data_IF_070683691476
#
_entry.id   IF_070683691476
#
_cell.length_a   1.000
_cell.length_b   1.000
_cell.length_c   1.000
_cell.angle_alpha   90.00
_cell.angle_beta   90.00
_cell.angle_gamma   90.00
#
_symmetry.space_group_name_H-M   'P 1'
#
loop_
_entity.id
_entity.type
_entity.pdbx_description
1 polymer ?
#
# COMPACT_ATOMS: atom_id res chain seq x y z
N UNK A 1 -13.37 13.03 -19.82
CA UNK A 1 -12.77 11.98 -19.23
C UNK A 1 -12.74 11.89 -17.81
N UNK A 2 -13.50 10.44 -17.73
CA UNK A 2 -13.61 10.08 -16.43
C UNK A 2 -12.26 9.23 -15.79
N UNK A 3 -11.62 10.11 -14.69
CA UNK A 3 -10.29 9.25 -14.36
C UNK A 3 -11.05 7.76 -13.75
N UNK A 4 -9.49 6.88 -13.36
CA UNK A 4 -9.57 6.12 -12.52
C UNK A 4 -9.51 6.35 -10.70
N UNK A 5 -8.77 7.55 -10.86
CA UNK A 5 -9.01 7.87 -9.68
C UNK A 5 -8.66 9.32 -9.32
N UNK A 6 -9.24 9.90 -8.34
CA UNK A 6 -9.12 11.44 -7.55
C UNK A 6 -8.91 11.51 -6.29
N UNK A 7 -8.21 12.70 -6.07
CA UNK A 7 -8.77 12.50 -4.43
C UNK A 7 -9.92 13.78 -4.42
N UNK A 8 -10.50 14.02 -3.36
CA UNK A 8 -11.20 14.87 -2.95
C UNK A 8 -10.26 16.21 -1.91
N UNK A 9 -10.74 17.28 -2.13
CA UNK A 9 -10.39 18.69 -1.84
C UNK A 9 -11.87 19.28 -1.40
N UNK A 10 -11.75 19.72 -0.22
CA UNK A 10 -12.49 20.98 0.18
C UNK A 10 -11.93 21.69 0.66
N UNK A 11 -13.16 23.20 1.15
CA UNK A 11 -12.37 24.05 1.66
C UNK A 11 -11.88 24.05 3.02
N UNK A 12 -12.51 22.98 3.77
CA UNK A 12 -12.05 22.83 5.12
C UNK A 12 -10.25 22.31 5.09
N UNK A 13 -9.84 21.24 3.90
CA UNK A 13 -8.94 21.24 3.55
C UNK A 13 -7.94 21.99 2.95
N UNK A 14 -7.88 22.95 2.12
CA UNK A 14 -7.67 24.20 2.14
C UNK A 14 -7.69 24.98 3.34
N UNK A 15 -8.32 25.81 3.85
CA UNK A 15 -8.12 26.40 5.21
C UNK A 15 -7.12 26.03 6.14
N UNK A 16 -7.44 24.72 6.42
CA UNK A 16 -5.69 23.91 7.27
C UNK A 16 -4.22 23.90 6.56
N UNK A 17 -4.42 24.07 5.37
CA UNK A 17 -3.39 24.57 5.25
C UNK A 17 -2.96 25.80 5.16
N UNK A 18 -4.00 26.51 4.82
CA UNK A 18 -3.57 28.20 4.82
C UNK A 18 -3.10 28.59 5.85
N UNK A 19 -3.63 28.04 7.20
CA UNK A 19 -3.42 28.10 8.08
C UNK A 19 -2.62 28.08 8.58
N UNK A 20 -1.57 26.85 8.37
CA UNK A 20 -0.07 26.05 9.07
C UNK A 20 0.82 27.47 8.03
N UNK A 21 0.54 27.62 6.71
CA UNK A 21 1.21 28.73 5.82
C UNK A 21 1.46 30.35 6.89
N UNK A 22 0.39 30.60 7.49
CA UNK A 22 0.01 31.71 8.24
C UNK A 22 0.98 31.64 9.74
N UNK A 23 1.49 30.14 10.41
CA UNK A 23 2.08 29.81 11.40
C UNK A 23 3.39 29.81 11.56
N UNK A 24 3.66 29.98 12.86
CA UNK A 24 5.24 29.71 13.09
C UNK A 24 6.23 28.26 12.39
N UNK A 25 5.53 27.39 12.31
CA UNK A 25 6.06 26.16 11.69
C UNK A 25 5.49 25.58 10.63
N UNK A 26 5.99 25.51 10.01
CA UNK A 26 6.17 24.87 8.06
C UNK A 26 6.79 23.60 8.30
N UNK A 27 7.87 23.12 9.23
CA UNK A 27 8.07 21.92 9.32
C UNK A 27 8.33 21.61 10.82
N UNK A 28 8.37 20.32 11.88
CA UNK A 28 8.63 19.51 13.11
C UNK A 28 8.06 20.75 14.21
N UNK A 29 6.29 20.98 13.71
CA UNK A 29 5.27 21.67 14.12
C UNK A 29 4.47 20.23 15.12
N UNK A 30 3.09 21.02 15.33
CA UNK A 30 1.97 20.27 16.18
C UNK A 30 1.43 19.45 15.19
N UNK A 31 1.46 19.66 14.27
CA UNK A 31 0.29 19.13 12.76
C UNK A 31 0.56 17.40 12.07
N UNK A 32 2.04 17.27 12.67
CA UNK A 32 2.82 16.06 12.22
C UNK A 32 2.10 15.01 13.47
N UNK A 33 2.79 15.53 14.26
CA UNK A 33 1.97 14.77 16.04
C UNK A 33 0.36 14.45 15.40
N UNK A 34 -0.19 15.62 15.17
CA UNK A 34 -1.43 15.58 15.34
C UNK A 34 -1.72 14.75 14.21
N UNK A 35 -1.51 14.18 13.49
CA UNK A 35 -1.45 13.36 12.15
C UNK A 35 -1.49 12.01 13.11
N UNK A 36 -0.35 11.62 13.41
CA UNK A 36 0.17 10.70 13.81
C UNK A 36 -0.70 10.25 14.77
N UNK A 37 -1.52 10.95 16.12
CA UNK A 37 -2.44 10.40 16.49
C UNK A 37 -3.56 10.42 15.85
N UNK A 38 -4.09 11.05 14.74
CA UNK A 38 -5.43 10.35 14.28
C UNK A 38 -5.08 9.23 13.42
N UNK A 39 -4.09 9.10 13.37
CA UNK A 39 -3.72 7.64 12.55
C UNK A 39 -3.94 6.45 13.79
N UNK A 40 -3.07 6.45 14.98
CA UNK A 40 -3.38 5.77 15.99
C UNK A 40 -4.67 5.25 16.49
N UNK A 41 -4.94 6.43 16.63
CA UNK A 41 -6.87 6.29 16.82
C UNK A 41 -7.96 5.64 15.96
N UNK A 42 -7.83 5.88 14.69
CA UNK A 42 -8.20 4.85 14.05
C UNK A 42 -7.49 3.70 13.20
N UNK A 43 -6.58 3.76 14.27
CA UNK A 43 -6.07 1.54 13.72
C UNK A 43 -5.70 1.69 14.59
N UNK A 44 -6.04 1.84 15.93
CA UNK A 44 -5.73 1.56 17.11
C UNK A 44 -4.09 0.84 17.33
N UNK A 45 -3.41 1.14 16.55
CA UNK A 45 -2.00 0.99 16.84
C UNK A 45 -1.15 1.84 18.19
N UNK A 46 -0.37 1.39 18.88
CA UNK A 46 0.39 2.12 19.52
C UNK A 46 0.88 3.48 19.31
N UNK A 47 1.93 2.93 18.43
CA UNK A 47 2.72 4.41 17.56
C UNK A 47 2.66 4.57 15.87
N UNK A 48 2.76 5.44 15.59
CA UNK A 48 2.62 6.17 14.16
C UNK A 48 3.82 6.92 14.04
N UNK A 49 4.80 6.92 12.67
CA UNK A 49 5.37 7.53 12.60
C UNK A 49 5.50 8.04 11.26
N UNK A 50 4.91 9.45 11.15
CA UNK A 50 4.60 9.89 9.79
C UNK A 50 6.06 10.23 8.95
N UNK A 51 6.20 10.11 7.76
CA UNK A 51 6.93 10.37 6.70
C UNK A 51 6.91 11.34 5.58
N UNK A 52 7.18 11.65 4.52
CA UNK A 52 7.55 12.28 2.79
C UNK A 52 6.33 11.04 2.41
N UNK A 53 6.53 9.67 2.35
CA UNK A 53 6.40 8.66 1.33
C UNK A 53 5.98 7.79 2.04
N UNK A 54 5.30 6.56 1.41
CA UNK A 54 4.98 5.24 2.15
C UNK A 54 6.35 4.15 1.19
N UNK A 55 6.90 5.01 1.05
CA UNK A 55 8.56 4.22 0.06
C UNK A 55 9.56 4.79 1.19
N UNK A 56 9.44 6.04 1.78
CA UNK A 56 10.42 6.06 3.35
C UNK A 56 10.23 5.31 4.29
N UNK A 57 8.65 5.24 4.85
CA UNK A 57 8.05 4.31 5.83
C UNK A 57 8.42 3.03 5.72
N UNK A 58 8.08 2.23 4.25
CA UNK A 58 9.09 1.07 3.70
C UNK A 58 10.59 0.74 3.44
N UNK A 59 10.79 1.85 3.44
CA UNK A 59 12.67 2.15 4.08
C UNK A 59 13.26 2.02 5.20
N UNK A 60 12.77 2.87 6.22
CA UNK A 60 13.09 2.92 7.65
C UNK A 60 12.27 1.85 8.77
N UNK A 61 11.23 1.12 8.33
CA UNK A 61 10.78 -0.09 8.61
C UNK A 61 11.35 -1.29 8.33
N UNK A 62 12.27 -1.28 7.16
CA UNK A 62 13.21 -2.48 7.14
C UNK A 62 14.43 -2.80 7.67
N UNK A 63 15.12 -0.95 8.02
CA UNK A 63 16.33 -0.52 9.04
C UNK A 63 15.88 -0.87 10.68
N UNK A 64 14.65 -0.24 10.76
CA UNK A 64 14.39 -0.95 12.30
C UNK A 64 14.27 -2.24 12.50
N UNK A 65 13.94 -2.85 11.44
CA UNK A 65 13.77 -4.49 11.92
C UNK A 65 15.54 -5.19 11.35
N UNK A 66 15.99 -4.28 11.46
CA UNK A 66 17.77 -4.85 11.35
C UNK A 66 17.86 -5.49 9.95
N UNK A 67 17.01 -4.98 8.57
CA UNK A 67 17.29 -5.70 7.22
C UNK A 67 18.57 -5.22 6.90
N UNK A 68 19.56 -6.00 6.31
CA UNK A 68 20.48 -5.54 5.71
C UNK A 68 21.23 -6.40 4.65
N UNK A 69 22.70 -6.12 4.67
CA UNK A 69 23.37 -7.46 3.81
C UNK A 69 22.98 -8.69 3.85
N UNK A 70 22.76 -9.94 3.23
CA UNK A 70 22.98 -11.00 3.52
C UNK A 70 21.55 -11.50 3.54
N UNK A 71 20.83 -10.59 4.06
CA UNK A 71 19.34 -10.52 4.60
C UNK A 71 18.33 -10.85 3.12
N UNK A 72 17.36 -11.71 3.48
CA UNK A 72 16.26 -11.54 2.05
C UNK A 72 15.09 -11.01 2.91
N UNK A 73 14.09 -10.47 1.99
CA UNK A 73 12.69 -9.93 1.65
C UNK A 73 11.79 -10.30 1.11
N UNK A 74 10.75 -11.13 0.85
CA UNK A 74 9.94 -11.41 0.11
C UNK A 74 8.91 -10.84 0.46
N UNK A 75 7.89 -10.25 -0.68
CA UNK A 75 6.88 -9.81 -1.20
C UNK A 75 6.33 -10.25 -2.29
N UNK A 76 4.62 -9.97 -2.47
CA UNK A 76 4.33 -10.15 -3.90
C UNK A 76 4.90 -9.44 -5.09
N UNK A 77 4.65 -10.57 -6.45
CA UNK A 77 5.04 -9.72 -7.67
C UNK A 77 4.08 -8.91 -7.98
N UNK A 78 2.91 -8.78 -7.49
CA UNK A 78 1.71 -7.76 -7.55
C UNK A 78 2.05 -6.80 -7.43
N UNK A 79 2.66 -6.01 -7.46
CA UNK A 79 2.85 -4.49 -6.05
C UNK A 79 3.38 -3.45 -7.20
N UNK A 80 3.13 -1.94 -6.09
CA UNK A 80 4.06 -0.83 -6.65
C UNK A 80 5.60 -1.35 -6.08
N UNK A 81 6.44 -1.15 -7.07
CA UNK A 81 8.28 -1.44 -6.96
C UNK A 81 8.54 -0.93 -5.90
N UNK A 82 7.92 -0.30 -4.86
CA UNK A 82 8.02 -0.15 -3.47
C UNK A 82 8.58 -1.17 -2.59
N UNK A 83 7.79 -1.97 -2.60
CA UNK A 83 7.29 -3.39 -1.64
C UNK A 83 8.67 -4.04 -2.01
N UNK A 84 9.32 -3.90 -2.54
CA UNK A 84 10.28 -4.61 -3.05
C UNK A 84 11.96 -4.01 -2.91
N UNK A 85 11.99 -2.82 -3.53
CA UNK A 85 12.86 -2.14 -3.54
C UNK A 85 13.11 -1.58 -2.21
N UNK A 86 12.36 -1.66 -1.27
CA UNK A 86 12.43 -1.72 0.30
C UNK A 86 13.44 -2.12 1.17
N UNK A 87 13.89 -3.38 0.35
CA UNK A 87 14.85 -4.40 0.51
C UNK A 87 16.05 -4.27 0.20
N UNK A 88 15.99 -4.05 -1.02
CA UNK A 88 17.66 -3.03 -2.01
C UNK A 88 18.16 -1.66 -1.54
N UNK A 89 17.33 -1.12 -0.94
CA UNK A 89 17.89 0.08 -0.57
C UNK A 89 18.69 -0.26 1.31
N UNK A 90 18.37 -1.23 1.57
CA UNK A 90 19.18 -1.79 2.90
C UNK A 90 20.20 -2.60 2.85
N UNK A 91 20.76 -2.73 1.01
CA UNK A 91 21.49 -4.13 0.69
C UNK A 91 21.01 -5.30 0.76
N UNK A 92 19.95 -5.34 1.24
CA UNK A 92 19.45 -7.24 1.04
C UNK A 92 18.99 -7.74 -0.26
N UNK A 93 18.72 -8.85 -0.50
CA UNK A 93 18.25 -9.22 -1.63
C UNK A 93 16.92 -9.38 -1.26
N UNK A 94 16.02 -9.54 -2.55
CA UNK A 94 14.79 -9.79 -2.52
C UNK A 94 14.09 -11.18 -3.34
N UNK A 95 12.97 -11.68 -3.23
CA UNK A 95 12.44 -12.52 -3.72
C UNK A 95 10.96 -12.67 -3.91
N UNK A 96 10.12 -12.94 -4.20
CA UNK A 96 8.51 -12.84 -4.16
C UNK A 96 8.18 -14.62 -4.09
N UNK A 97 6.51 -14.20 -3.68
CA UNK A 97 6.26 -15.48 -3.46
C UNK A 97 4.66 -15.11 -4.19
N UNK A 98 4.27 -16.04 -5.19
CA UNK A 98 2.96 -15.91 -6.19
C UNK A 98 1.72 -15.61 -5.30
N UNK A 99 0.90 -15.32 -5.94
CA UNK A 99 -0.33 -14.44 -5.20
C UNK A 99 -1.44 -15.67 -5.56
N UNK A 100 -2.16 -15.64 -4.76
CA UNK A 100 -3.73 -16.20 -4.97
C UNK A 100 -4.77 -15.37 -5.38
N UNK A 101 -5.33 -16.50 -6.80
CA UNK A 101 -5.49 -15.82 -7.91
C UNK A 101 -7.08 -15.57 -7.92
N UNK A 102 -7.78 -15.50 -7.15
CA UNK A 102 -8.91 -14.95 -6.48
C UNK A 102 -8.78 -13.70 -5.57
N UNK A 103 -7.73 -13.45 -5.02
CA UNK A 103 -7.63 -12.31 -4.40
C UNK A 103 -6.50 -11.44 -4.62
N UNK A 104 -5.80 -11.81 -5.48
CA UNK A 104 -4.23 -10.87 -5.94
C UNK A 104 -3.31 -10.99 -4.88
N UNK A 105 -3.24 -11.36 -4.01
CA UNK A 105 -2.86 -11.02 -2.66
C UNK A 105 -2.26 -12.02 -2.81
N UNK A 106 -0.65 -12.02 -1.48
CA UNK A 106 0.39 -12.89 -1.05
C UNK A 106 -0.29 -14.59 -1.11
N UNK A 107 -0.41 -15.42 -1.67
CA UNK A 107 -1.06 -16.67 -1.34
C UNK A 107 -0.32 -17.57 -0.46
N UNK A 108 -0.84 -17.57 0.99
CA UNK A 108 -0.10 -18.10 2.13
C UNK A 108 0.46 -19.76 1.68
N UNK A 109 -0.13 -20.42 0.65
CA UNK A 109 0.09 -21.57 0.44
C UNK A 109 1.36 -21.88 -0.36
N UNK A 110 1.26 -20.81 -1.15
CA UNK A 110 2.85 -20.45 -1.72
C UNK A 110 4.28 -20.14 -1.50
N UNK A 111 3.13 -18.95 0.20
CA UNK A 111 4.38 -18.63 0.80
C UNK A 111 5.06 -19.86 1.83
N UNK A 112 4.24 -20.94 2.12
CA UNK A 112 4.54 -22.34 3.23
C UNK A 112 5.51 -23.22 2.26
N UNK A 113 5.19 -23.12 1.36
CA UNK A 113 5.89 -24.22 0.31
C UNK A 113 7.31 -23.71 0.24
N UNK A 114 7.49 -22.51 -0.45
CA UNK A 114 8.53 -21.20 -0.40
C UNK A 114 9.18 -21.36 0.94
N UNK A 115 8.70 -21.57 2.05
CA UNK A 115 9.63 -21.47 3.11
C UNK A 115 10.08 -22.66 3.30
N UNK A 116 9.41 -24.13 3.31
CA UNK A 116 9.81 -25.47 3.68
C UNK A 116 11.05 -25.35 2.59
N UNK A 117 11.44 -25.00 1.53
CA UNK A 117 12.27 -24.75 0.27
C UNK A 117 13.74 -24.05 1.17
N UNK A 118 12.97 -22.84 0.81
CA UNK A 118 14.13 -21.94 1.62
C UNK A 118 15.12 -22.13 3.09
N UNK A 119 14.29 -23.37 3.79
CA UNK A 119 14.94 -23.72 5.21
C UNK A 119 15.80 -24.66 5.01
N UNK A 120 15.48 -25.49 4.05
CA UNK A 120 16.53 -26.53 3.50
C UNK A 120 17.36 -26.10 2.55
N UNK A 121 17.37 -24.97 2.48
CA UNK A 121 18.80 -24.30 1.72
C UNK A 121 19.38 -23.04 2.20
N UNK A 122 18.61 -22.73 3.81
CA UNK A 122 19.60 -22.42 4.80
C UNK A 122 19.33 -20.37 4.01
N UNK A 123 18.18 -19.97 3.36
CA UNK A 123 17.70 -18.71 3.00
C UNK A 123 16.30 -18.67 3.44
N UNK A 124 16.04 -18.57 4.74
CA UNK A 124 14.56 -18.05 4.56
C UNK A 124 14.94 -16.29 4.97
N UNK A 125 13.41 -15.99 4.36
CA UNK A 125 13.26 -14.04 4.78
C UNK A 125 13.74 -13.71 6.17
N UNK A 126 14.18 -12.61 6.26
CA UNK A 126 14.18 -12.07 7.26
C UNK A 126 13.03 -11.08 7.95
N UNK A 127 12.29 -10.91 6.33
CA UNK A 127 10.75 -10.05 6.28
C UNK A 127 10.08 -10.45 5.42
N UNK A 128 8.96 -10.75 5.77
CA UNK A 128 7.92 -10.57 4.53
C UNK A 128 6.58 -9.87 4.53
N UNK A 129 6.79 -8.79 3.10
CA UNK A 129 5.90 -8.10 3.15
C UNK A 129 4.42 -8.72 2.30
N UNK A 130 3.60 -8.92 3.01
CA UNK A 130 2.32 -8.84 2.39
C UNK A 130 1.58 -7.49 1.88
N UNK A 131 1.27 -7.57 0.68
CA UNK A 131 0.49 -6.36 0.11
C UNK A 131 -0.74 -6.54 0.11
N UNK A 132 -1.72 -5.47 1.46
CA UNK A 132 -3.04 -5.16 0.74
C UNK A 132 -3.54 -4.66 -0.44
N UNK A 133 -3.52 -5.52 -1.97
CA UNK A 133 -3.64 -5.33 -2.71
C UNK A 133 -5.22 -5.01 -3.45
N UNK A 134 -5.38 -3.62 -4.24
CA UNK A 134 -6.97 -2.92 -4.00
C UNK A 134 -7.59 -2.95 -3.12
N UNK A 135 -6.56 -2.56 -1.27
CA UNK A 135 -7.62 -2.49 -0.57
C UNK A 135 -8.27 -4.02 0.62
N UNK A 136 -8.06 -5.01 -0.17
CA UNK A 136 -8.44 -6.28 0.47
C UNK A 136 -7.54 -6.69 1.03
N UNK A 137 -7.48 -7.18 2.35
CA UNK A 137 -6.72 -7.13 3.32
C UNK A 137 -6.28 -9.15 2.85
N UNK A 138 -4.82 -9.26 3.04
CA UNK A 138 -4.30 -10.32 2.95
C UNK A 138 -4.90 -11.40 4.17
N UNK A 139 -4.87 -12.57 4.15
CA UNK A 139 -5.15 -13.40 4.81
C UNK A 139 -3.77 -13.66 5.91
N UNK A 140 -3.78 -12.53 6.97
CA UNK A 140 -2.59 -12.50 7.89
C UNK A 140 -2.94 -13.47 8.96
N UNK A 141 -3.37 -13.71 9.23
CA UNK A 141 -3.75 -14.64 10.28
C UNK A 141 -2.78 -16.06 9.75
N UNK A 142 -2.82 -16.66 8.71
CA UNK A 142 -2.10 -17.56 8.03
C UNK A 142 -0.86 -17.18 7.74
N UNK A 143 -0.53 -16.22 7.15
CA UNK A 143 0.85 -15.44 7.10
C UNK A 143 1.58 -15.58 8.26
N UNK A 144 0.95 -14.75 10.04
CA UNK A 144 1.26 -14.90 11.35
C UNK A 144 1.39 -16.06 11.69
N UNK A 145 1.00 -17.30 11.35
CA UNK A 145 1.23 -18.36 11.74
C UNK A 145 2.48 -18.92 11.19
N UNK A 146 2.66 -18.86 9.87
CA UNK A 146 3.84 -18.72 9.12
C UNK A 146 4.96 -18.14 10.01
N UNK A 147 4.79 -16.69 10.09
CA UNK A 147 5.99 -16.18 11.00
C UNK A 147 6.79 -16.46 11.94
N UNK A 148 5.74 -17.04 13.27
CA UNK A 148 5.64 -17.58 14.36
C UNK A 148 6.70 -18.31 13.89
N UNK A 149 6.19 -19.83 13.24
CA UNK A 149 6.96 -21.15 13.02
C UNK A 149 8.11 -20.95 12.33
N UNK A 150 8.84 -20.11 11.19
CA UNK A 150 9.70 -20.06 10.53
C UNK A 150 10.70 -18.49 11.14
N UNK A 151 10.24 -17.78 12.08
CA UNK A 151 10.92 -16.50 12.88
C UNK A 151 11.37 -15.41 11.92
N UNK A 152 10.36 -15.35 10.70
CA UNK A 152 10.58 -14.14 9.96
C UNK A 152 9.68 -12.70 10.29
N UNK A 153 9.85 -11.64 10.51
CA UNK A 153 9.11 -10.51 10.47
C UNK A 153 8.30 -10.44 9.63
N UNK A 154 6.92 -9.36 9.62
CA UNK A 154 5.82 -8.84 9.06
C UNK A 154 6.11 -7.61 8.76
N UNK A 155 6.23 -7.07 7.58
CA UNK A 155 5.60 -5.60 7.43
C UNK A 155 4.13 -5.70 6.59
N UNK A 156 3.28 -5.01 6.66
CA UNK A 156 1.78 -5.01 5.81
C UNK A 156 1.96 -4.19 5.33
N UNK A 157 2.47 -3.77 3.94
CA UNK A 157 1.92 -3.04 2.90
C UNK A 157 0.91 -2.56 3.10
N UNK A 158 0.00 -1.63 3.44
CA UNK A 158 -1.50 -1.39 3.71
C UNK A 158 -1.55 0.41 3.10
N UNK A 159 -0.68 0.59 1.48
CA UNK A 159 -0.97 1.85 1.17
C UNK A 159 -2.22 1.65 0.21
N UNK A 160 -3.31 0.44 0.05
CA UNK A 160 -4.03 0.69 -0.36
C UNK A 160 -5.45 0.14 1.13
N UNK A 161 -5.24 0.27 1.78
CA UNK A 161 -6.00 -0.77 2.89
C UNK A 161 -6.35 0.30 4.43
N UNK A 162 -6.44 1.80 3.77
CA UNK A 162 -6.66 2.29 5.11
C UNK A 162 -8.17 2.52 5.36
N UNK A 163 -9.08 2.15 6.35
CA UNK A 163 -10.10 2.11 6.68
C UNK A 163 -10.59 0.75 6.28
N UNK A 164 -9.61 -0.08 5.91
CA UNK A 164 -9.86 -1.75 5.57
C UNK A 164 -10.02 -2.35 7.54
N UNK A 165 -10.98 -3.40 7.46
CA UNK A 165 -10.81 -4.13 8.54
C UNK A 165 -10.76 -5.65 8.22
N UNK A 166 -10.03 -6.33 9.02
CA UNK A 166 -9.68 -8.10 9.16
C UNK A 166 -10.40 -8.49 9.98
N UNK A 167 -11.42 -9.51 10.13
CA UNK A 167 -11.87 -9.91 11.32
C UNK A 167 -12.70 -8.61 12.63
N UNK A 168 -13.25 -7.30 11.92
CA UNK A 168 -13.40 -6.79 12.35
C UNK A 168 -12.98 -5.65 13.02
N UNK A 169 -11.73 -6.06 13.20
CA UNK A 169 -10.47 -4.89 13.90
C UNK A 169 -10.00 -4.06 12.62
N UNK A 170 -9.18 -2.81 12.82
CA UNK A 170 -8.49 -1.92 11.73
C UNK A 170 -7.45 -2.24 11.50
N UNK A 171 -7.26 -2.46 9.89
CA UNK A 171 -6.09 -2.27 9.12
C UNK A 171 -4.79 -1.49 9.67
N UNK A 172 -3.77 -1.81 10.37
CA UNK A 172 -2.68 -1.03 10.90
C UNK A 172 -2.84 -1.11 12.46
N UNK A 173 -3.97 -2.28 13.36
CA UNK A 173 -3.20 -2.00 14.64
C UNK A 173 -2.61 -2.79 14.92
N UNK A 174 -1.61 -3.81 13.76
CA UNK A 174 -0.36 -4.41 13.98
C UNK A 174 -0.43 -5.63 14.80
N UNK A 175 -1.64 -6.53 14.46
CA UNK A 175 -1.90 -7.53 15.42
C UNK A 175 -1.17 -8.91 15.07
N UNK A 176 -0.90 -8.58 13.67
CA UNK A 176 -0.22 -10.17 12.96
C UNK A 176 0.70 -9.31 12.28
N UNK A 177 1.49 -7.93 12.71
CA UNK A 177 2.64 -7.70 11.81
C UNK A 177 3.53 -6.92 12.94
N UNK A 178 4.51 -6.77 13.02
CA UNK A 178 5.58 -5.49 13.29
C UNK A 178 5.59 -4.38 13.10
N UNK A 179 5.35 -4.20 11.91
CA UNK A 179 4.88 -2.71 10.98
C UNK A 179 3.83 -3.00 10.55
N UNK A 180 3.07 -1.77 10.06
CA UNK A 180 1.96 -1.61 9.03
C UNK A 180 2.29 -0.30 8.17
N UNK A 181 2.12 -0.20 7.00
CA UNK A 181 2.77 1.15 6.33
C UNK A 181 1.23 1.60 5.73
N UNK A 182 0.96 2.72 6.00
CA UNK A 182 0.16 3.16 4.76
C UNK A 182 0.77 4.73 4.32
N UNK A 183 -0.07 4.94 2.87
CA UNK A 183 0.43 5.52 2.02
C UNK A 183 -0.86 6.90 1.41
N UNK A 184 -0.38 8.09 1.33
CA UNK A 184 -1.02 8.92 1.30
C UNK A 184 -0.99 10.10 0.03
N UNK A 185 -0.65 9.40 -0.91
CA UNK A 185 0.26 10.19 -2.02
C UNK A 185 -1.35 10.50 -2.79
N UNK A 186 -1.80 11.33 -3.89
CA UNK A 186 -2.87 12.00 -4.42
C UNK A 186 -4.19 10.74 -4.49
N UNK A 187 -3.99 9.72 -5.09
CA UNK A 187 -4.79 9.08 -5.71
C UNK A 187 -5.35 8.02 -4.18
N UNK A 188 -4.63 7.98 -3.81
CA UNK A 188 -4.78 7.12 -2.13
C UNK A 188 -6.35 7.32 -1.92
N UNK A 189 -6.91 6.85 -0.20
CA UNK A 189 -8.39 7.29 0.31
C UNK A 189 -7.98 8.33 0.71
N UNK A 190 -7.00 8.48 1.55
CA UNK A 190 -6.93 9.79 2.36
C UNK A 190 -5.19 10.38 1.15
N UNK A 191 -5.46 11.57 1.19
CA UNK A 191 -3.77 12.14 0.49
C UNK A 191 -3.62 13.23 1.60
N UNK A 192 -2.03 13.03 1.66
CA UNK A 192 -1.37 14.83 1.92
C UNK A 192 -0.25 15.28 0.72
N UNK A 193 -0.80 15.20 -0.34
CA UNK A 193 -0.53 15.05 -1.38
C UNK A 193 0.80 14.29 -1.82
N UNK A 194 2.19 13.92 -1.01
CA UNK A 194 3.07 13.80 -0.73
C UNK A 194 2.91 12.64 0.47
N UNK A 195 3.04 11.39 1.17
CA UNK A 195 2.99 10.97 2.87
C UNK A 195 2.91 9.08 2.65
N UNK A 196 3.26 9.31 4.04
CA UNK A 196 3.09 7.74 4.33
C UNK A 196 3.09 7.50 5.60
N UNK A 197 3.29 6.38 6.29
CA UNK A 197 3.02 6.50 7.64
C UNK A 197 3.85 5.25 8.22
N UNK A 198 4.38 4.90 8.68
CA UNK A 198 4.92 3.00 9.51
C UNK A 198 3.71 2.83 11.02
N UNK A 199 3.42 2.52 11.23
CA UNK A 199 2.62 1.98 12.59
C UNK A 199 3.12 1.03 13.13
N UNK A 200 2.91 0.65 14.50
CA UNK A 200 3.59 -0.53 15.35
C UNK A 200 3.27 -0.83 16.72
N UNK A 201 3.25 -1.24 17.75
CA UNK A 201 3.17 -1.55 18.91
C UNK A 201 4.23 -1.75 19.49
N UNK A 202 5.32 -1.51 19.10
CA UNK A 202 6.34 -2.04 19.42
C UNK A 202 7.17 -0.52 19.67
N UNK A 203 7.68 -0.44 20.80
CA UNK A 203 8.51 1.24 21.11
C UNK A 203 9.89 1.21 20.48
N UNK A 204 10.28 0.44 20.94
CA UNK A 204 11.74 0.16 20.32
C UNK A 204 11.73 0.66 18.49
N UNK A 205 10.96 -0.04 17.91
CA UNK A 205 10.47 0.03 16.48
C UNK A 205 10.36 1.32 15.91
N UNK A 206 9.31 2.21 16.94
CA UNK A 206 8.97 3.28 16.78
C UNK A 206 10.26 4.11 16.97
N UNK A 207 10.64 4.27 17.92
CA UNK A 207 11.99 4.94 18.23
C UNK A 207 13.46 5.64 17.34
N UNK A 208 13.12 3.74 16.52
CA UNK A 208 14.14 3.51 15.44
C UNK A 208 13.76 4.20 14.10
N UNK A 209 12.39 3.57 14.03
CA UNK A 209 11.90 4.95 12.45
C UNK A 209 11.82 5.99 12.72
N UNK A 210 11.54 6.90 14.29
CA UNK A 210 11.43 8.00 14.17
C UNK A 210 13.04 9.08 13.84
N UNK A 211 14.20 7.59 14.69
CA UNK A 211 15.60 8.22 13.98
C UNK A 211 16.08 8.17 13.34
N UNK A 212 15.62 7.40 12.08
CA UNK A 212 15.65 7.01 10.70
C UNK A 212 15.26 8.07 9.84
N UNK A 213 14.03 8.60 10.36
CA UNK A 213 13.09 9.87 9.75
C UNK A 213 13.97 11.30 9.50
N UNK A 214 15.02 11.19 10.98
CA UNK A 214 15.44 12.45 10.91
C UNK A 214 17.26 12.63 11.18
N UNK A 215 17.64 12.14 10.31
CA UNK A 215 19.16 12.21 9.42
C UNK A 215 19.53 11.03 11.30
N UNK A 216 19.29 10.35 12.29
CA UNK A 216 19.83 9.76 12.70
C UNK A 216 20.84 10.35 14.02
N UNK A 217 19.48 11.77 14.35
CA UNK A 217 20.00 12.27 15.11
C UNK A 217 19.11 12.57 16.34
N UNK A 218 19.81 12.31 17.74
CA UNK A 218 19.05 12.48 19.01
C UNK A 218 19.53 13.54 20.13
N UNK A 219 18.57 13.94 20.14
CA UNK A 219 18.95 15.18 21.53
C UNK A 219 18.51 14.96 22.77
N UNK A 220 17.56 13.24 23.05
CA UNK A 220 17.84 12.76 24.03
C UNK A 220 19.25 12.13 24.69
N UNK A 221 19.48 12.80 25.90
CA UNK A 221 20.29 12.79 26.89
C UNK A 221 20.74 11.04 27.10
N UNK A 222 19.65 10.43 27.32
CA UNK A 222 19.93 8.77 27.62
C UNK A 222 20.43 7.94 26.60
N UNK A 223 20.40 8.98 25.36
CA UNK A 223 20.89 8.26 24.13
C UNK A 223 22.06 8.94 23.53
N UNK A 224 22.86 9.54 24.63
CA UNK A 224 23.87 10.32 24.32
C UNK A 224 25.28 9.09 24.50
N UNK A 225 26.42 9.60 24.30
CA UNK A 225 27.54 9.18 24.52
C UNK A 225 28.01 10.12 25.04
N UNK A 226 29.15 10.57 26.12
CA UNK A 226 29.35 11.14 26.44
C UNK A 226 28.75 12.53 27.22
N UNK A 227 28.03 12.99 27.04
CA UNK A 227 27.18 13.50 27.65
C UNK A 227 26.34 14.84 26.88
N UNK A 228 25.96 16.02 26.91
CA UNK A 228 25.39 17.30 26.38
C UNK A 228 26.84 18.04 26.39
N UNK A 229 27.03 18.91 25.65
CA UNK A 229 28.01 20.21 25.54
C UNK A 229 27.10 21.57 25.59
N UNK A 230 25.69 21.37 25.71
CA UNK A 230 24.69 22.92 25.52
C UNK A 230 23.59 22.46 25.20
N UNK A 231 22.78 23.44 25.26
CA UNK A 231 21.25 23.49 24.70
C UNK A 231 21.24 23.58 23.53
N UNK A 232 22.10 23.40 22.61
CA UNK A 232 22.37 23.43 20.92
C UNK A 232 22.54 22.15 20.92
N UNK A 233 23.26 20.75 21.72
CA UNK A 233 24.00 20.10 21.27
C UNK A 233 23.06 19.16 20.38
N UNK A 234 23.22 17.97 20.13
CA UNK A 234 23.24 17.19 19.39
C UNK A 234 24.06 16.07 19.02
N UNK A 235 23.51 14.44 18.74
CA UNK A 235 24.28 13.58 18.46
C UNK A 235 23.73 12.60 17.27
N UNK A 236 24.75 12.43 16.14
CA UNK A 236 23.90 11.56 15.12
C UNK A 236 24.63 9.76 15.14
N UNK A 237 23.85 9.57 16.23
CA UNK A 237 24.23 8.01 16.56
C UNK A 237 24.06 6.88 15.70
N UNK A 238 23.33 7.29 14.52
CA UNK A 238 22.90 6.20 13.41
C UNK A 238 23.22 7.15 12.30
N UNK A 239 23.00 6.34 10.88
CA UNK A 239 22.83 7.01 9.98
C UNK A 239 21.40 6.97 9.25
N UNK A 240 20.48 7.97 9.50
CA UNK A 240 19.33 8.38 8.83
C UNK A 240 19.33 8.88 7.42
N UNK A 241 17.55 9.78 7.22
CA UNK A 241 17.67 10.18 5.72
C UNK A 241 16.44 11.66 6.66
N UNK A 242 16.28 12.44 5.74
CA UNK A 242 15.74 13.51 5.65
C UNK A 242 14.29 13.29 5.16
N UNK A 243 13.59 12.25 6.02
CA UNK A 243 12.17 11.62 5.26
C UNK A 243 11.23 12.12 6.01
N UNK A 244 11.06 13.50 7.10
CA UNK A 244 10.28 14.09 7.66
C UNK A 244 8.88 14.77 6.94
N UNK A 245 7.73 14.05 7.25
CA UNK A 245 6.88 15.08 6.97
C UNK A 245 6.94 16.49 7.03
N UNK A 246 6.14 17.43 6.05
CA UNK A 246 5.96 19.07 6.52
C UNK A 246 4.54 19.18 7.11
N UNK A 247 4.70 20.63 7.66
CA UNK A 247 3.52 20.53 8.74
C UNK A 247 2.04 20.94 7.59
N UNK A 248 2.17 21.17 6.46
CA UNK A 248 1.71 21.43 5.30
C UNK A 248 0.38 20.18 5.22
N UNK A 249 1.87 19.18 5.22
CA UNK A 249 1.38 17.42 4.55
C UNK A 249 0.66 17.21 5.91
N UNK A 250 0.83 16.97 7.04
CA UNK A 250 0.68 16.83 8.14
C UNK A 250 -1.03 17.69 9.06
N UNK A 251 -1.21 19.03 8.83
CA UNK A 251 -2.44 19.25 8.44
C UNK A 251 -3.48 18.91 7.70
N UNK A 252 -3.18 18.91 6.39
CA UNK A 252 -4.12 18.23 4.75
C UNK A 252 -4.47 16.44 5.99
N UNK A 253 -3.63 16.02 5.90
CA UNK A 253 -3.37 14.21 6.55
C UNK A 253 -4.60 14.18 7.87
N UNK A 254 -4.82 15.28 8.62
CA UNK A 254 -5.82 15.51 9.71
C UNK A 254 -7.11 15.86 9.52
N UNK A 255 -7.45 17.04 8.56
CA UNK A 255 -8.45 17.21 7.93
C UNK A 255 -8.98 15.88 7.00
N UNK A 256 -8.21 15.56 6.10
CA UNK A 256 -9.01 14.55 5.37
C UNK A 256 -9.42 12.87 6.23
N UNK A 257 -8.70 12.51 7.26
CA UNK A 257 -8.82 11.44 8.11
C UNK A 257 -9.97 11.67 9.00
N UNK A 258 -10.57 13.02 9.07
CA UNK A 258 -11.87 13.13 9.74
C UNK A 258 -13.16 12.90 8.68
N UNK A 259 -13.12 12.58 7.54
CA UNK A 259 -13.25 11.94 6.57
C UNK A 259 -13.45 10.64 5.97
N UNK A 260 -12.62 9.82 6.44
CA UNK A 260 -12.08 8.83 6.20
C UNK A 260 -13.14 7.24 6.00
N UNK A 261 -13.98 7.36 7.44
CA UNK A 261 -15.24 6.39 7.01
C UNK A 261 -15.90 6.68 6.03
N UNK A 262 -16.55 8.10 5.68
CA UNK A 262 -17.06 8.40 4.20
C UNK A 262 -16.55 7.74 3.03
N UNK A 263 -14.92 8.15 3.24
CA UNK A 263 -14.53 7.69 1.73
C UNK A 263 -14.38 6.37 1.89
N UNK A 264 -14.44 5.49 2.64
CA UNK A 264 -14.51 4.33 2.24
C UNK A 264 -16.11 3.53 2.17
N UNK A 265 -16.84 3.76 2.77
CA UNK A 265 -18.46 3.73 2.67
C UNK A 265 -18.97 4.39 1.22
N UNK A 266 -18.21 5.18 0.70
CA UNK A 266 -19.25 5.53 -0.75
C UNK A 266 -18.26 4.64 -1.91
N UNK A 267 -16.96 4.02 -1.27
CA UNK A 267 -16.40 2.97 -2.31
C UNK A 267 -17.07 2.00 -2.23
N UNK A 268 -17.56 1.28 -1.14
CA UNK A 268 -18.41 0.60 -0.87
C UNK A 268 -19.41 0.18 -1.86
N UNK A 269 -20.64 1.49 -1.79
CA UNK A 269 -21.57 1.81 -2.28
C UNK A 269 -20.96 1.80 -3.92
N UNK A 270 -20.16 2.24 -4.55
CA UNK A 270 -19.95 2.20 -5.89
C UNK A 270 -19.20 0.71 -6.50
N UNK A 271 -19.02 0.37 -5.29
CA UNK A 271 -17.84 -1.20 -6.04
C UNK A 271 -19.51 -1.88 -6.05
N UNK A 272 -20.65 -2.03 -4.99
CA UNK A 272 -21.80 -3.29 -4.77
C UNK A 272 -22.61 -2.42 -6.28
N UNK A 273 -22.81 -1.24 -6.86
CA UNK A 273 -23.17 -1.54 -7.94
C UNK A 273 -22.65 -1.68 -8.98
N UNK A 274 -21.10 -1.63 -9.31
CA UNK A 274 -20.19 -1.96 -10.26
C UNK A 274 -20.70 -3.64 -10.51
N UNK A 275 -20.45 -4.36 -9.10
CA UNK A 275 -20.66 -6.23 -9.02
C UNK A 275 -21.70 -6.17 -10.15
N UNK A 276 -23.41 -5.33 -9.46
CA UNK A 276 -24.48 -5.49 -10.24
C UNK A 276 -24.42 -5.52 -11.41
N UNK A 277 -24.12 -4.57 -11.92
CA UNK A 277 -24.28 -3.90 -13.05
C UNK A 277 -23.39 -4.63 -14.58
N UNK A 278 -21.97 -4.78 -13.86
CA UNK A 278 -20.83 -5.62 -14.66
C UNK A 278 -20.93 -7.18 -14.74
N UNK A 279 -22.36 -7.79 -13.71
CA UNK A 279 -22.12 -8.99 -13.60
C UNK A 279 -22.64 -9.67 -14.89
N UNK A 280 -23.04 -9.54 -16.05
CA UNK A 280 -23.52 -10.02 -16.87
C UNK A 280 -22.62 -9.82 -18.45
N UNK A 281 -21.29 -9.54 -17.83
CA UNK A 281 -20.34 -8.66 -18.56
C UNK A 281 -19.00 -10.30 -18.72
N UNK A 282 -18.28 -10.67 -19.76
CA UNK A 282 -17.34 -11.11 -19.72
C UNK A 282 -16.10 -11.24 -18.95
N UNK A 283 -16.37 -10.97 -17.57
CA UNK A 283 -15.11 -10.60 -16.94
C UNK A 283 -15.17 -11.23 -15.57
N UNK A 284 -14.10 -11.20 -14.79
CA UNK A 284 -14.17 -11.48 -13.39
C UNK A 284 -14.08 -10.49 -12.36
N UNK A 285 -15.23 -10.29 -11.65
CA UNK A 285 -15.11 -9.25 -10.87
C UNK A 285 -14.73 -9.42 -9.13
N UNK A 286 -14.29 -8.57 -8.74
CA UNK A 286 -13.59 -8.87 -7.04
C UNK A 286 -13.74 -9.52 -6.44
N UNK A 287 -12.68 -10.78 -5.84
CA UNK A 287 -13.45 -10.93 -4.69
C UNK A 287 -12.72 -10.41 -3.73
N UNK A 288 -13.82 -11.09 -2.46
CA UNK A 288 -13.47 -10.33 -0.92
C UNK A 288 -13.68 -11.32 -0.16
N UNK A 289 -12.50 -11.24 0.59
CA UNK A 289 -12.70 -12.50 1.78
C UNK A 289 -13.69 -12.53 2.63
N UNK A 290 -14.05 -13.65 3.32
CA UNK A 290 -14.68 -13.47 4.28
C UNK A 290 -14.55 -12.94 5.51
N UNK A 291 -15.20 -12.14 6.56
CA UNK A 291 -14.41 -11.70 7.64
C UNK A 291 -13.70 -10.35 7.24
N UNK A 292 -13.75 -9.65 6.37
CA UNK A 292 -13.00 -8.93 5.83
C UNK A 292 -13.79 -7.50 5.38
N UNK A 293 -13.42 -6.00 5.55
CA UNK A 293 -13.96 -4.97 5.07
C UNK A 293 -12.81 -4.41 4.24
N UNK A 294 -12.84 -4.52 2.99
CA UNK A 294 -12.00 -3.50 2.37
C UNK A 294 -11.77 -2.23 2.31
N UNK A 295 -10.72 -1.78 2.10
CA UNK A 295 -10.47 -0.29 2.16
C UNK A 295 -11.06 -0.31 0.73
N UNK A 296 -11.29 -0.80 -0.08
CA UNK A 296 -11.73 -0.74 -1.91
C UNK A 296 -11.00 0.71 -2.51
N UNK A 297 -9.35 0.48 -1.99
CA UNK A 297 -8.57 1.53 -3.07
C UNK A 297 -9.02 1.63 -4.50
N UNK A 298 -8.83 0.38 -4.84
CA UNK A 298 -9.36 0.38 -6.59
C UNK A 298 -10.40 -1.30 -7.00
N UNK A 299 -10.86 -0.67 -8.25
CA UNK A 299 -11.95 -1.98 -8.61
C UNK A 299 -11.53 -2.69 -9.83
N UNK A 300 -10.81 -3.76 -9.62
CA UNK A 300 -10.44 -4.45 -10.62
C UNK A 300 -11.24 -5.56 -11.46
N UNK A 301 -11.03 -5.39 -12.74
CA UNK A 301 -11.98 -6.48 -13.54
C UNK A 301 -10.94 -7.44 -14.07
N UNK A 302 -11.17 -8.36 -14.48
CA UNK A 302 -10.24 -9.49 -15.30
C UNK A 302 -11.14 -9.50 -16.33
N UNK A 303 -10.56 -9.79 -17.68
CA UNK A 303 -11.41 -10.33 -18.82
C UNK A 303 -11.26 -11.03 -18.83
N UNK A 304 -12.21 -11.95 -19.27
CA UNK A 304 -12.64 -13.43 -19.86
C UNK A 304 -11.68 -13.50 -21.14
N UNK A 305 -10.47 -13.73 -21.79
CA UNK A 305 -9.93 -13.43 -22.53
C UNK A 305 -10.31 -14.71 -24.12
N UNK A 306 -10.85 -15.63 -23.39
CA UNK A 306 -11.51 -16.89 -23.91
C UNK A 306 -13.45 -16.67 -24.63
N UNK A 307 -13.55 -15.99 -23.99
CA UNK A 307 -15.15 -15.44 -23.90
C UNK A 307 -15.09 -13.70 -25.01
N UNK A 308 -14.30 -13.50 -25.30
CA UNK A 308 -14.04 -12.11 -26.54
C UNK A 308 -12.63 -12.11 -27.37
N UNK A 309 -13.49 -11.84 -28.45
CA UNK A 309 -12.08 -12.09 -29.40
C UNK A 309 -11.11 -10.64 -29.78
N UNK A 310 -11.11 -9.98 -28.67
CA UNK A 310 -10.37 -8.69 -28.50
C UNK A 310 -9.09 -9.04 -27.32
N UNK A 311 -7.93 -8.56 -27.44
CA UNK A 311 -6.66 -8.82 -26.46
C UNK A 311 -7.53 -7.54 -25.46
N UNK A 312 -6.81 -7.66 -24.51
CA UNK A 312 -6.43 -6.60 -23.59
C UNK A 312 -6.02 -5.20 -23.30
N UNK A 313 -5.12 -5.26 -24.81
CA UNK A 313 -4.72 -4.25 -25.32
C UNK A 313 -5.14 -3.44 -26.21
N UNK A 314 -6.29 -4.22 -26.94
CA UNK A 314 -7.30 -3.47 -27.73
C UNK A 314 -8.35 -2.95 -27.18
N UNK A 315 -9.05 -3.95 -25.85
CA UNK A 315 -10.22 -3.30 -24.68
C UNK A 315 -9.17 -2.08 -23.64
N UNK A 316 -8.00 -2.31 -23.30
CA UNK A 316 -7.61 -0.91 -22.22
C UNK A 316 -7.33 0.46 -23.57
N UNK A 317 -7.17 -0.16 -24.46
CA UNK A 317 -6.64 1.48 -25.44
C UNK A 317 -8.34 2.22 -26.14
N UNK A 318 -9.34 0.52 -26.38
CA UNK A 318 -10.69 1.15 -26.43
C UNK A 318 -11.48 2.33 -25.38
N UNK A 319 -11.37 1.70 -24.28
CA UNK A 319 -12.04 2.07 -22.89
C UNK A 319 -11.50 3.53 -22.73
N UNK A 320 -9.80 3.80 -23.05
CA UNK A 320 -9.28 5.44 -22.95
C UNK A 320 -9.85 6.14 -24.07
N UNK A 321 -9.75 5.73 -25.22
CA UNK A 321 -10.30 6.27 -26.56
C UNK A 321 -11.80 7.22 -26.37
N UNK A 322 -12.84 5.88 -25.38
CA UNK A 322 -13.98 6.76 -25.22
C UNK A 322 -14.09 7.39 -24.04
N UNK A 323 -12.57 7.88 -23.27
CA UNK A 323 -12.76 9.10 -22.10
C UNK A 323 -13.43 8.21 -20.96
N UNK A 324 -12.79 7.03 -20.98
CA UNK A 324 -12.49 6.41 -20.05
C UNK A 324 -11.13 5.98 -19.79
N UNK A 325 -11.20 6.89 -18.26
CA UNK A 325 -9.57 6.80 -17.48
C UNK A 325 -9.15 5.34 -16.79
N UNK A 326 -8.87 4.35 -17.46
CA UNK A 326 -8.18 2.78 -16.77
C UNK A 326 -7.08 2.86 -16.87
N UNK A 327 -6.70 2.06 -15.58
CA UNK A 327 -5.09 1.79 -15.13
C UNK A 327 -5.13 0.44 -15.11
N UNK A 328 -3.53 0.04 -15.01
CA UNK A 328 -3.30 -1.87 -14.60
C UNK A 328 -2.08 -1.81 -13.60
N UNK A 329 -3.18 -1.87 -12.48
CA UNK A 329 -2.09 -2.34 -11.01
C UNK A 329 -1.97 -3.64 -10.96
N UNK A 330 -0.70 -4.36 -11.16
CA UNK A 330 0.66 -3.66 -11.41
C UNK A 330 1.01 -4.54 -12.77
N UNK A 331 2.46 -3.86 -13.39
CA UNK A 331 2.68 -4.60 -13.97
C UNK A 331 3.88 -5.79 -12.82
N UNK A 332 3.94 -6.42 -12.77
CA UNK A 332 4.40 -7.64 -12.11
C UNK A 332 6.22 -7.43 -11.99
N UNK A 333 6.31 -6.98 -11.07
CA UNK A 333 7.46 -6.73 -10.26
C UNK A 333 8.97 -7.25 -10.62
N UNK A 334 8.66 -8.97 -10.92
CA UNK A 334 9.98 -9.20 -11.40
C UNK A 334 9.81 -9.71 -13.21
N UNK A 335 9.37 -8.89 -13.56
CA UNK A 335 9.54 -8.75 -15.15
C UNK A 335 10.08 -7.70 -15.35
N UNK A 336 10.35 -6.11 -14.47
CA UNK A 336 10.86 -5.43 -14.65
C UNK A 336 12.21 -5.54 -15.59
N UNK A 337 12.93 -4.98 -16.03
CA UNK A 337 13.84 -4.99 -16.62
C UNK A 337 15.16 -5.15 -15.25
N UNK A 338 14.81 -4.23 -14.59
CA UNK A 338 16.21 -3.93 -13.85
C UNK A 338 16.05 -5.34 -12.83
N UNK A 339 15.07 -6.45 -12.16
CA UNK A 339 14.81 -7.21 -11.70
C UNK A 339 14.93 -8.38 -12.60
N UNK A 340 14.43 -8.30 -14.05
CA UNK A 340 15.13 -9.52 -14.82
C UNK A 340 16.71 -9.60 -14.74
N UNK A 341 17.48 -8.33 -14.67
CA UNK A 341 19.11 -8.35 -14.20
C UNK A 341 19.42 -8.84 -13.18
N UNK A 342 18.62 -8.98 -12.15
CA UNK A 342 18.65 -10.14 -11.03
C UNK A 342 18.46 -11.96 -11.18
N UNK A 343 17.98 -12.18 -12.19
CA UNK A 343 17.88 -13.12 -12.60
C UNK A 343 16.60 -13.95 -12.72
N UNK A 344 15.56 -13.08 -12.36
CA UNK A 344 13.97 -13.09 -12.39
C UNK A 344 13.57 -13.31 -14.05
N UNK A 345 12.54 -14.18 -14.46
CA UNK A 345 12.25 -14.05 -15.59
C UNK A 345 11.10 -14.68 -15.27
N UNK A 346 10.11 -14.62 -17.27
CA UNK A 346 9.06 -14.62 -17.21
C UNK A 346 8.29 -16.03 -17.26
N UNK A 347 7.43 -16.33 -16.56
CA UNK A 347 7.18 -18.06 -15.74
C UNK A 347 7.56 -18.25 -14.37
N UNK A 348 8.21 -17.18 -14.02
CA UNK A 348 8.55 -18.08 -12.39
C UNK A 348 7.14 -17.07 -11.60
N UNK A 349 6.30 -16.64 -11.95
CA UNK A 349 4.94 -16.21 -10.73
C UNK A 349 3.82 -16.23 -11.94
N UNK A 350 3.27 -17.68 -12.26
CA UNK A 350 2.44 -17.77 -13.06
C UNK A 350 1.08 -17.38 -12.98
N UNK A 351 0.61 -17.00 -11.72
CA UNK A 351 -0.89 -16.59 -11.11
C UNK A 351 -0.61 -14.93 -11.41
N UNK A 352 0.45 -14.46 -10.98
CA UNK A 352 0.81 -13.14 -11.20
C UNK A 352 0.39 -12.42 -12.40
N UNK A 353 1.68 -13.40 -13.60
CA UNK A 353 1.34 -13.10 -15.18
C UNK A 353 0.35 -13.40 -15.63
N UNK A 354 -0.80 -14.50 -15.30
CA UNK A 354 -2.11 -14.45 -15.69
C UNK A 354 -3.14 -13.37 -15.42
N UNK A 355 -3.00 -13.05 -13.95
CA UNK A 355 -3.45 -11.83 -13.22
C UNK A 355 -2.96 -10.28 -14.60
N UNK A 356 -2.58 -10.04 -14.55
CA UNK A 356 -1.44 -9.05 -15.69
C UNK A 356 -2.11 -9.07 -16.66
N UNK A 357 -1.76 -10.35 -17.70
CA UNK A 357 -2.45 -10.56 -18.89
C UNK A 357 -4.11 -10.19 -19.12
N UNK A 358 -4.93 -9.91 -17.88
CA UNK A 358 -6.52 -9.73 -17.92
C UNK A 358 -7.02 -8.41 -17.21
N UNK A 359 -6.06 -7.71 -15.92
CA UNK A 359 -6.81 -7.20 -15.22
C UNK A 359 -7.04 -5.86 -16.04
N UNK A 360 -7.96 -5.27 -15.71
CA UNK A 360 -7.98 -3.54 -15.68
C UNK A 360 -8.36 -2.91 -14.24
N UNK A 361 -8.12 -1.83 -14.08
CA UNK A 361 -8.41 -0.95 -12.76
C UNK A 361 -9.64 -0.04 -13.52
N UNK A 362 -10.86 0.33 -12.79
CA UNK A 362 -11.83 0.86 -13.51
C UNK A 362 -12.03 2.14 -12.92
N UNK A 363 -12.27 3.17 -13.12
CA UNK A 363 -12.44 4.33 -12.48
C UNK A 363 -13.68 3.80 -11.02
N UNK A 364 -12.71 4.09 -9.97
CA UNK A 364 -13.08 4.15 -8.84
C UNK A 364 -13.07 5.42 -7.45
N UNK A 365 -13.68 6.54 -7.03
CA UNK A 365 -13.46 7.46 -6.56
C UNK A 365 -14.18 8.60 -5.96
N UNK A 366 -14.27 8.48 -4.37
CA UNK A 366 -15.31 9.00 -3.77
C UNK A 366 -16.16 10.36 -4.57
N UNK A 367 -16.61 11.18 -5.10
CA UNK A 367 -17.11 11.86 -5.38
C UNK A 367 -17.61 11.71 -7.22
N UNK A 368 -17.34 10.49 -7.05
CA UNK A 368 -17.78 9.82 -8.75
C UNK A 368 -19.41 9.70 -8.73
N UNK A 369 -20.15 10.03 -9.79
CA UNK A 369 -21.10 9.58 -9.80
C UNK A 369 -22.24 8.70 -10.35
N UNK A 370 -23.43 8.47 -9.81
CA UNK A 370 -24.16 7.47 -10.95
C UNK A 370 -23.80 7.04 -12.49
N UNK A 371 -23.81 8.74 -12.95
CA UNK A 371 -24.23 8.77 -14.54
C UNK A 371 -22.70 8.25 -14.68
N UNK A 372 -21.91 8.58 -14.02
CA UNK A 372 -20.49 8.22 -14.74
C UNK A 372 -20.05 6.70 -14.67
N UNK A 373 -20.55 5.94 -13.66
CA UNK A 373 -20.36 4.43 -13.62
C UNK A 373 -21.34 4.25 -14.68
N UNK A 374 -22.37 4.58 -14.65
CA UNK A 374 -23.47 4.16 -16.51
C UNK A 374 -23.02 4.66 -17.60
N UNK A 375 -22.09 5.87 -17.41
CA UNK A 375 -21.01 5.53 -18.76
C UNK A 375 -19.60 4.83 -19.00
N UNK A 376 -19.34 4.21 -17.91
CA UNK A 376 -18.21 3.05 -17.86
C UNK A 376 -18.75 1.81 -18.35
N UNK A 377 -20.08 1.55 -17.82
CA UNK A 377 -21.00 0.21 -18.00
C UNK A 377 -20.80 0.10 -19.31
N UNK A 378 -21.57 1.37 -19.78
CA UNK A 378 -21.89 1.56 -21.36
C UNK A 378 -21.16 0.87 -22.41
N UNK A 379 -19.71 2.07 -22.12
CA UNK A 379 -18.69 2.03 -22.81
C UNK A 379 -17.91 0.29 -22.74
N UNK A 380 -18.11 0.12 -21.57
CA UNK A 380 -17.63 -1.57 -21.31
C UNK A 380 -18.26 -2.51 -22.07
N UNK A 381 -20.00 -2.16 -21.86
CA UNK A 381 -20.73 -3.22 -22.40
C UNK A 381 -20.57 -3.15 -23.89
N UNK A 382 -20.52 -2.08 -24.90
CA UNK A 382 -20.24 -2.11 -25.94
C UNK A 382 -19.14 -2.57 -26.76
N UNK A 383 -18.01 -2.47 -25.66
CA UNK A 383 -16.93 -2.87 -26.82
C UNK A 383 -16.68 -4.55 -26.33
N UNK A 384 -16.85 -5.13 -25.39
CA UNK A 384 -17.22 -6.31 -24.88
C UNK A 384 -18.11 -7.14 -25.43
N UNK A 385 -19.43 -6.74 -25.80
CA UNK A 385 -20.47 -7.72 -26.31
C UNK A 385 -20.48 -7.33 -27.70
N UNK A 386 -20.02 -6.34 -28.44
CA UNK A 386 -20.06 -6.27 -30.00
C UNK A 386 -18.53 -7.18 -30.37
N UNK A 387 -17.50 -8.16 -29.79
CA UNK A 387 -16.66 -8.84 -29.90
C UNK A 387 -16.66 -9.54 -29.17
N UNK A 388 -17.82 -10.48 -29.01
CA UNK A 388 -17.91 -12.10 -28.58
C UNK A 388 -17.68 -12.58 -29.42
N UNK A 389 -16.47 -13.70 -29.06
CA UNK A 389 -15.57 -14.71 -30.14
C UNK A 389 -16.59 -16.05 -29.94
#
# INVERSE_FOLDING_TARGET
>A
VIPYGKQEIKQEDIDVVVDVLTSDFLTQGPKVPEFEQSLKNHSSASYAVAVNSATSALHIACLALGVGKGDWLWTSPITFVASANCALYCGAQVDFVDIDPDTYNLCPQKLEEKLKEAKEAGKLPKVVVPVHLCGQPCDMRAIHKLAKEYGFKVIEDASHAIGGRYHGEPIGNCAFSDITVFSFHPVKIVTTAEGGAALTNQKALADKMELYRSHGITRDLDQMEGGSHGRWYYQQIDLGFNYRMTELQGALGVSQMRRLDEFVASRHRLAERYNKILSSLPVVLPHQLENTYSGLHLYVIRLKLDEISLTHKEVFNALRENGIGVNLHYIPVHTQPYYARMGFKQGDFPAAESYYREAISLPMFHGMTLEQQDEVYKVLNHILLENLG
#
